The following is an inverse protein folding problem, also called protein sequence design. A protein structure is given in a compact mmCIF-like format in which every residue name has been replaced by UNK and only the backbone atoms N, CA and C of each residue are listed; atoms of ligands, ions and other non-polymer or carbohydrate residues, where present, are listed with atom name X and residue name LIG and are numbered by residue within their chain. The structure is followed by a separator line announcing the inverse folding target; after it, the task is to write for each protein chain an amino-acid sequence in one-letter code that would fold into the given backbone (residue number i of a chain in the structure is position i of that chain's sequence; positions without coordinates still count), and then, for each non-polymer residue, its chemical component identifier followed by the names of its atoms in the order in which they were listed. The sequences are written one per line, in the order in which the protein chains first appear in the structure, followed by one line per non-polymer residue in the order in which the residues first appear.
data_IF_814821092564
#
_entry.id   IF_814821092564
#
_cell.length_a   1.000
_cell.length_b   1.000
_cell.length_c   1.000
_cell.angle_alpha   90.00
_cell.angle_beta   90.00
_cell.angle_gamma   90.00
#
_symmetry.space_group_name_H-M   'P 1'
#
loop_
_entity.id
_entity.type
_entity.pdbx_description
1 polymer ?
#
# COMPACT_ATOMS: atom_id res chain seq x y z
N UNK A 1 3.47 17.90 -6.73
CA UNK A 1 2.76 16.40 -6.61
C UNK A 1 2.90 15.78 -4.60
N UNK A 2 1.85 15.32 -4.32
CA UNK A 2 1.88 15.04 -3.03
C UNK A 2 2.47 13.98 -2.94
N UNK A 3 3.69 13.69 -1.55
CA UNK A 3 3.84 12.29 -1.65
C UNK A 3 3.34 10.56 -1.83
N UNK A 4 3.50 9.99 -2.05
CA UNK A 4 3.04 8.44 -2.52
C UNK A 4 3.79 7.46 -1.76
N UNK A 5 2.83 6.83 -1.27
CA UNK A 5 3.21 5.48 0.11
C UNK A 5 2.88 4.57 -0.80
N UNK A 6 3.87 3.44 -0.39
CA UNK A 6 3.08 2.19 -0.41
C UNK A 6 2.94 1.28 0.71
N UNK A 7 1.55 1.12 0.70
CA UNK A 7 1.29 0.40 2.57
C UNK A 7 0.17 -0.98 2.28
N UNK A 8 0.46 -1.80 3.13
CA UNK A 8 -0.48 -2.63 3.10
C UNK A 8 -1.63 -2.12 4.20
N UNK A 9 -3.14 -2.27 3.59
CA UNK A 9 -4.15 -1.77 3.74
C UNK A 9 -4.85 -3.13 4.10
N UNK A 10 -5.52 -3.09 5.10
CA UNK A 10 -7.35 -3.96 5.40
C UNK A 10 -7.98 -3.57 4.64
N UNK A 11 -8.26 -5.09 4.14
CA UNK A 11 -9.71 -5.54 3.25
C UNK A 11 -10.96 -5.05 4.26
N UNK A 12 -11.90 -4.91 3.57
CA UNK A 12 -13.08 -5.07 4.43
C UNK A 12 -13.94 -6.73 4.67
N UNK A 13 -13.10 -7.70 4.34
CA UNK A 13 -12.93 -9.14 4.52
C UNK A 13 -12.08 -9.42 5.71
N UNK A 14 -10.94 -8.53 5.78
CA UNK A 14 -10.28 -8.45 7.25
C UNK A 14 -8.75 -8.68 6.64
N UNK A 15 -8.82 -9.35 5.33
CA UNK A 15 -7.48 -9.66 4.71
C UNK A 15 -6.25 -8.31 4.87
N UNK A 16 -5.51 -8.65 4.23
CA UNK A 16 -3.97 -7.36 4.54
C UNK A 16 -3.99 -7.41 2.66
N UNK A 17 -3.56 -6.49 2.05
CA UNK A 17 -3.54 -6.38 0.44
C UNK A 17 -2.63 -5.03 0.28
N UNK A 18 -1.66 -5.13 -0.75
CA UNK A 18 -0.96 -3.96 -1.19
C UNK A 18 -1.74 -2.76 -1.57
N UNK A 19 -1.46 -1.65 -1.63
CA UNK A 19 -2.05 -0.08 -2.07
C UNK A 19 -1.08 0.65 -2.03
N UNK A 20 -1.96 1.74 -2.58
CA UNK A 20 -0.95 3.36 -2.83
C UNK A 20 -1.59 4.18 -2.02
N UNK A 21 -1.26 5.28 -1.56
CA UNK A 21 -1.58 6.26 -0.89
C UNK A 21 -1.05 7.56 -0.69
N UNK A 22 -1.82 8.43 -0.83
CA UNK A 22 -1.37 9.54 -1.22
C UNK A 22 -1.46 10.75 -0.27
N UNK A 23 -0.04 11.67 0.00
CA UNK A 23 -0.18 12.22 1.38
C UNK A 23 0.86 12.08 2.04
N UNK A 24 0.45 12.57 3.47
CA UNK A 24 1.36 12.37 4.30
C UNK A 24 2.01 10.55 4.57
N UNK A 25 3.11 10.83 5.58
CA UNK A 25 3.62 9.53 5.54
C UNK A 25 2.10 8.65 6.57
N UNK A 26 1.64 7.86 6.20
CA UNK A 26 0.11 7.14 7.06
C UNK A 26 0.75 5.86 7.89
N UNK A 27 0.50 6.13 9.51
CA UNK A 27 0.61 5.13 10.27
C UNK A 27 -0.76 4.55 10.73
N UNK A 28 -2.17 5.65 10.75
CA UNK A 28 -3.23 5.29 11.04
C UNK A 28 -4.40 6.03 10.13
N UNK A 29 -5.36 6.43 9.49
CA UNK A 29 -6.05 7.46 8.87
C UNK A 29 -7.54 6.86 8.85
N UNK A 30 -8.57 7.80 9.17
CA UNK A 30 -10.05 7.67 8.51
C UNK A 30 -9.99 8.53 7.24
N UNK A 31 -10.69 7.86 6.52
CA UNK A 31 -11.06 8.39 5.14
C UNK A 31 -12.39 8.11 4.75
N UNK A 32 -12.89 9.60 4.99
CA UNK A 32 -14.82 9.16 4.54
C UNK A 32 -15.27 8.87 5.95
N UNK A 33 -15.12 8.66 7.11
CA UNK A 33 -15.43 8.17 8.42
C UNK A 33 -15.27 6.45 8.38
N UNK A 34 -14.42 5.83 7.46
CA UNK A 34 -13.86 5.02 7.72
C UNK A 34 -12.33 5.09 8.45
N UNK A 35 -11.91 4.10 9.21
CA UNK A 35 -10.72 3.61 9.41
C UNK A 35 -10.12 2.77 8.40
N UNK A 36 -8.62 3.18 8.15
CA UNK A 36 -7.91 2.54 7.29
C UNK A 36 -6.55 2.12 8.16
N UNK A 37 -6.46 0.57 8.25
CA UNK A 37 -5.64 0.46 9.04
C UNK A 37 -4.12 -0.15 8.40
N UNK A 38 -3.35 0.28 8.71
CA UNK A 38 -1.74 -0.15 7.86
C UNK A 38 -1.39 -1.19 8.82
N UNK A 39 -0.35 -2.43 8.16
CA UNK A 39 0.29 -3.25 9.26
C UNK A 39 1.85 -3.13 9.14
N UNK A 40 2.48 -2.84 7.81
CA UNK A 40 3.70 -2.47 7.93
C UNK A 40 4.09 -1.36 7.85
N UNK A 41 5.45 -0.78 8.09
CA UNK A 41 5.89 0.50 7.98
C UNK A 41 5.47 1.34 6.26
N UNK A 42 4.75 2.24 6.13
CA UNK A 42 4.63 2.50 4.60
C UNK A 42 6.16 3.42 4.17
N UNK A 43 5.89 2.67 2.82
CA UNK A 43 7.55 3.00 2.21
C UNK A 43 7.15 4.15 0.90
N UNK A 44 8.07 5.25 1.11
CA UNK A 44 7.69 6.26 0.07
C UNK A 44 8.13 5.86 -1.13
N UNK A 45 6.89 5.97 -2.18
CA UNK A 45 7.43 5.83 -3.76
C UNK A 45 8.06 6.22 -4.21
N UNK A 46 9.34 5.51 -4.77
CA UNK A 46 10.27 7.29 -5.37
C UNK A 46 9.69 7.15 -6.40
N UNK A 47 9.66 8.81 -6.27
CA UNK A 47 9.06 9.62 -8.08
C UNK A 47 8.92 9.14 -9.29
N UNK A 48 9.97 8.21 -9.99
CA UNK A 48 10.49 7.62 -10.77
C UNK A 48 9.80 5.98 -11.05
N UNK A 49 8.88 5.82 -10.04
CA UNK A 49 7.69 4.94 -9.49
C UNK A 49 6.47 4.62 -9.63
N UNK A 50 5.97 6.34 -10.15
CA UNK A 50 4.76 6.69 -9.84
C UNK A 50 3.70 6.62 -10.91
N UNK A 51 4.25 6.37 -11.92
CA UNK A 51 3.76 5.41 -12.92
C UNK A 51 3.46 3.77 -13.54
N UNK A 52 4.03 3.28 -12.36
CA UNK A 52 4.27 1.97 -11.86
C UNK A 52 2.91 1.15 -11.33
N UNK A 53 2.36 0.29 -11.94
CA UNK A 53 1.18 -1.00 -11.44
C UNK A 53 1.41 -0.67 -10.20
N UNK A 54 0.34 -1.23 -9.09
CA UNK A 54 0.66 -2.06 -8.63
C UNK A 54 1.22 -3.18 -8.04
N UNK A 55 0.81 -4.54 -8.88
CA UNK A 55 1.97 -5.56 -9.35
C UNK A 55 3.37 -5.22 -8.95
N UNK A 56 3.83 -3.91 -10.01
CA UNK A 56 5.34 -4.02 -10.08
C UNK A 56 6.09 -3.33 -9.37
N UNK A 57 4.82 -2.13 -8.52
CA UNK A 57 5.16 -1.70 -7.08
C UNK A 57 5.49 -2.66 -5.94
N UNK A 58 4.44 -3.34 -5.57
CA UNK A 58 5.13 -4.94 -5.36
C UNK A 58 5.83 -5.92 -5.06
N UNK A 59 6.57 -5.74 -6.50
CA UNK A 59 7.69 -6.73 -7.02
C UNK A 59 8.88 -5.62 -6.57
N UNK A 60 8.73 -4.31 -6.76
CA UNK A 60 10.23 -2.96 -6.42
C UNK A 60 10.11 -3.10 -5.02
N UNK A 61 8.84 -3.19 -3.97
CA UNK A 61 8.57 -2.93 -2.69
C UNK A 61 9.07 -3.54 -1.66
N UNK A 62 8.37 -4.92 -2.25
CA UNK A 62 8.55 -6.45 -1.42
C UNK A 62 9.07 -7.24 -2.22
N UNK A 63 10.94 -7.47 -2.28
CA UNK A 63 11.29 -8.74 -2.39
C UNK A 63 11.45 -9.60 -2.00
N UNK A 64 11.30 -8.84 -0.68
CA UNK A 64 11.45 -9.74 0.76
C UNK A 64 10.29 -10.41 1.35
N UNK A 65 9.14 -10.17 0.70
CA UNK A 65 7.76 -10.57 1.32
C UNK A 65 7.04 -9.43 2.01
N UNK A 66 7.64 -8.45 2.35
CA UNK A 66 7.48 -6.96 3.44
C UNK A 66 5.89 -7.04 3.21
N UNK A 67 5.41 -6.91 1.86
CA UNK A 67 4.11 -7.07 1.89
C UNK A 67 3.26 -8.10 1.33
N UNK A 68 2.26 -7.99 1.67
CA UNK A 68 1.43 -9.74 0.82
C UNK A 68 0.78 -9.10 0.13
N UNK A 69 0.44 -9.87 -0.90
CA UNK A 69 -0.49 -9.74 -2.23
C UNK A 69 -1.32 -11.14 -2.01
N UNK A 70 -2.04 -10.79 -1.85
CA UNK A 70 -3.31 -12.46 -1.88
C UNK A 70 -3.35 -12.31 -3.55
N UNK A 71 -2.71 -13.59 -3.82
CA UNK A 71 -3.28 -14.14 -5.14
C UNK A 71 -4.72 -14.49 -5.46
N UNK A 72 -5.10 -13.68 -6.61
CA UNK A 72 -6.41 -13.68 -6.98
C UNK A 72 -6.63 -15.45 -7.30
N UNK A 73 -7.18 -16.06 -6.68
CA UNK A 73 -7.54 -17.21 -7.50
C UNK A 73 -8.47 -16.98 -8.76
N UNK A 74 -7.84 -17.30 -9.90
CA UNK A 74 -8.49 -17.06 -11.35
C UNK A 74 -9.52 -17.98 -11.13
#
# INVERSE_FOLDING_TARGET
MPDLWFVEERNPFGGWSPATFSGEKPTEKQVGGRRKEFRNDPERVHPGHRDLTLPQLFEVYSPDGKFYLPRRVA
#
